data_IF_081020904583
#
_entry.id   IF_081020904583
#
_cell.length_a   1.000
_cell.length_b   1.000
_cell.length_c   1.000
_cell.angle_alpha   90.00
_cell.angle_beta   90.00
_cell.angle_gamma   90.00
#
_symmetry.space_group_name_H-M   'P 1'
#
loop_
_entity.id
_entity.type
_entity.pdbx_description
1 polymer ?
#
# COMPACT_ATOMS: atom_id res chain seq x y z
N UNK A 1 24.21 15.09 5.52
CA UNK A 1 24.18 14.47 4.14
C UNK A 1 22.53 15.27 2.74
N UNK A 2 23.63 15.50 1.84
CA UNK A 2 22.55 15.77 0.53
C UNK A 2 21.91 14.80 0.33
N UNK A 3 20.32 14.69 -0.03
CA UNK A 3 19.62 13.90 -0.52
C UNK A 3 18.78 14.24 -1.81
N UNK A 4 19.17 13.64 -2.76
CA UNK A 4 17.99 13.99 -3.96
C UNK A 4 16.63 13.39 -3.92
N UNK A 5 15.73 13.34 -4.08
CA UNK A 5 14.71 12.92 -3.86
C UNK A 5 13.40 13.09 -4.62
N UNK A 6 12.64 12.31 -5.08
CA UNK A 6 11.02 12.91 -5.48
C UNK A 6 10.10 12.35 -4.73
N UNK A 7 9.60 13.52 -4.76
CA UNK A 7 7.52 13.06 -4.02
C UNK A 7 6.81 12.87 -4.51
N UNK A 8 5.99 11.84 -4.41
CA UNK A 8 4.79 11.20 -5.28
C UNK A 8 3.78 11.04 -4.34
N UNK A 9 2.76 11.51 -4.83
CA UNK A 9 1.68 10.86 -4.47
C UNK A 9 0.42 9.80 -4.83
N UNK A 10 0.64 8.51 -4.56
CA UNK A 10 -0.30 7.64 -4.93
C UNK A 10 -1.02 7.78 -4.18
N UNK A 11 -2.38 8.42 -4.61
CA UNK A 11 -3.82 8.76 -3.86
C UNK A 11 -3.70 8.92 -2.34
N UNK A 12 -3.03 9.83 -2.40
CA UNK A 12 -2.82 10.69 -1.15
C UNK A 12 -1.74 10.29 -0.10
N UNK A 13 -1.57 8.21 -0.52
CA UNK A 13 -0.79 8.24 0.47
C UNK A 13 1.09 8.42 0.50
N UNK A 14 1.77 9.83 0.78
CA UNK A 14 3.04 10.17 0.39
C UNK A 14 3.82 9.44 0.08
N UNK A 15 4.85 9.45 -0.84
CA UNK A 15 6.12 8.22 -1.06
C UNK A 15 7.00 9.53 -1.31
N UNK A 16 8.67 8.92 -0.62
CA UNK A 16 9.89 10.05 -1.09
C UNK A 16 9.95 8.70 -1.77
N UNK A 17 10.70 8.82 -3.09
CA UNK A 17 12.02 8.30 -3.30
C UNK A 17 12.53 8.79 -3.90
N UNK A 18 14.09 8.07 -2.72
CA UNK A 18 15.34 8.43 -2.50
C UNK A 18 16.17 8.50 -3.63
N UNK A 19 17.03 8.77 -4.75
CA UNK A 19 17.59 8.94 -5.93
C UNK A 19 19.01 8.99 -5.47
N UNK A 20 19.92 9.53 -4.05
CA UNK A 20 21.10 8.69 -4.29
C UNK A 20 20.82 7.95 -3.01
N UNK A 21 22.21 7.21 -3.21
CA UNK A 21 22.46 6.00 -3.21
C UNK A 21 23.40 5.94 -1.35
N UNK A 22 22.35 5.04 -0.81
CA UNK A 22 22.65 5.67 1.09
C UNK A 22 22.58 3.95 1.31
N UNK A 23 23.57 3.62 2.23
CA UNK A 23 23.95 1.78 2.78
C UNK A 23 22.65 1.80 3.08
N UNK A 24 22.58 0.30 3.32
CA UNK A 24 21.38 -0.50 3.36
C UNK A 24 20.89 -0.27 5.02
N UNK A 25 21.84 -0.28 5.54
CA UNK A 25 21.77 -0.83 7.37
C UNK A 25 21.42 1.00 7.44
N UNK A 26 21.22 2.12 6.52
CA UNK A 26 21.42 3.31 7.47
C UNK A 26 19.63 3.96 6.82
N UNK A 27 19.20 2.90 6.17
CA UNK A 27 17.97 3.55 5.13
C UNK A 27 16.59 3.55 6.34
N UNK A 28 16.65 2.87 7.27
CA UNK A 28 15.68 2.85 8.51
C UNK A 28 15.85 4.45 9.17
N UNK A 29 16.44 4.74 9.66
CA UNK A 29 17.44 6.28 9.86
C UNK A 29 17.14 7.15 9.09
N UNK A 30 17.73 7.24 7.56
CA UNK A 30 17.56 8.35 6.77
C UNK A 30 16.30 8.43 6.16
N UNK A 31 15.37 7.24 6.12
CA UNK A 31 14.17 7.81 5.80
C UNK A 31 13.12 8.12 6.88
N UNK A 32 13.36 7.97 8.14
CA UNK A 32 12.72 8.37 8.88
C UNK A 32 12.83 9.68 9.44
N UNK A 33 14.14 10.19 9.03
CA UNK A 33 14.43 11.43 9.32
C UNK A 33 13.71 12.70 8.31
N UNK A 34 13.74 12.00 6.89
CA UNK A 34 13.03 13.19 5.70
C UNK A 34 11.29 13.09 5.70
N UNK A 35 11.07 11.56 6.02
CA UNK A 35 9.55 11.52 6.33
C UNK A 35 8.72 12.31 7.74
N UNK A 36 9.72 12.68 8.21
CA UNK A 36 9.37 13.64 9.71
C UNK A 36 8.71 15.21 8.95
N UNK A 37 7.90 14.97 10.01
CA UNK A 37 6.81 16.80 9.71
C UNK A 37 7.45 18.30 9.51
N UNK A 38 8.89 18.17 10.08
CA UNK A 38 9.61 19.26 10.15
C UNK A 38 11.23 18.76 9.07
N UNK A 39 10.62 17.77 8.30
CA UNK A 39 11.36 17.54 7.54
C UNK A 39 10.80 18.09 6.11
N UNK A 40 10.97 16.83 4.90
CA UNK A 40 9.83 16.77 3.69
C UNK A 40 8.45 16.46 3.63
N UNK A 41 8.35 15.69 4.88
CA UNK A 41 7.30 15.21 4.87
C UNK A 41 6.83 14.15 4.07
N UNK A 42 6.14 12.87 4.60
CA UNK A 42 5.85 12.06 3.33
C UNK A 42 5.49 10.51 4.81
N UNK A 43 4.59 9.42 4.46
CA UNK A 43 4.10 8.47 4.80
C UNK A 43 5.16 7.63 4.97
N UNK A 44 5.92 7.49 3.86
CA UNK A 44 7.22 6.32 3.32
C UNK A 44 8.18 6.71 2.72
N UNK A 45 9.40 5.43 2.40
CA UNK A 45 10.36 6.28 1.77
C UNK A 45 10.59 4.95 1.23
N UNK A 46 11.22 4.69 -0.44
CA UNK A 46 12.11 3.73 -0.90
C UNK A 46 13.50 4.02 -1.82
N UNK A 47 13.77 3.39 -2.08
CA UNK A 47 15.89 4.02 -2.65
C UNK A 47 15.33 3.65 -4.31
N UNK A 48 15.89 4.22 -4.94
CA UNK A 48 15.68 3.51 -5.88
C UNK A 48 17.48 3.40 -6.45
N UNK A 49 17.51 2.01 -6.59
CA UNK A 49 18.85 1.19 -6.76
C UNK A 49 18.49 0.40 -8.35
N UNK A 50 20.25 0.54 -8.70
CA UNK A 50 19.92 -0.49 -9.75
C UNK A 50 19.38 -2.29 -9.60
N UNK A 51 18.88 -2.75 -10.32
CA UNK A 51 18.48 -3.35 -10.27
C UNK A 51 19.16 -4.94 -10.17
N UNK A 52 19.16 -6.21 -9.19
CA UNK A 52 19.82 -7.37 -9.67
C UNK A 52 19.58 -8.53 -10.89
N UNK A 53 18.31 -8.21 -11.10
CA UNK A 53 17.52 -8.84 -12.03
C UNK A 53 17.87 -7.95 -13.49
N UNK A 54 18.22 -8.41 -14.58
CA UNK A 54 18.46 -7.75 -16.01
C UNK A 54 17.16 -7.32 -16.48
N UNK A 55 16.12 -8.29 -16.39
CA UNK A 55 14.82 -7.84 -16.64
C UNK A 55 13.94 -7.05 -15.73
N UNK A 56 14.28 -6.37 -14.93
CA UNK A 56 14.00 -5.41 -14.43
C UNK A 56 14.78 -3.92 -14.69
N UNK A 57 13.72 -2.89 -15.03
CA UNK A 57 14.08 -1.34 -15.40
C UNK A 57 14.74 -1.11 -14.22
N UNK A 58 14.57 -1.04 -12.98
CA UNK A 58 15.15 -0.30 -11.59
C UNK A 58 14.52 -1.25 -10.29
N UNK A 59 15.08 -1.09 -9.13
CA UNK A 59 15.41 -1.47 -7.43
C UNK A 59 14.49 -0.93 -7.43
N UNK A 60 13.30 -1.23 -6.43
CA UNK A 60 12.58 -0.35 -5.36
C UNK A 60 13.02 -0.93 -3.96
N UNK A 61 13.79 -0.66 -3.03
CA UNK A 61 14.50 -0.57 -1.91
C UNK A 61 13.36 0.02 -0.61
N UNK A 62 12.16 -0.62 0.23
CA UNK A 62 11.47 0.02 0.99
C UNK A 62 12.64 0.10 2.23
N UNK A 63 12.02 1.56 2.89
CA UNK A 63 12.95 1.99 3.83
C UNK A 63 13.15 0.45 5.01
N UNK A 64 11.80 -0.47 5.28
CA UNK A 64 12.02 -1.07 5.84
C UNK A 64 12.45 -2.93 5.55
N UNK A 65 12.49 -2.58 4.34
CA UNK A 65 12.57 -4.13 3.41
C UNK A 65 11.22 -4.59 3.07
N UNK A 66 10.14 -4.17 3.18
CA UNK A 66 8.45 -4.54 2.86
C UNK A 66 8.69 -4.26 1.55
N UNK A 67 7.19 -4.89 1.24
CA UNK A 67 6.86 -4.73 -0.05
C UNK A 67 5.59 -3.62 -0.01
N UNK A 68 5.95 -2.64 -1.36
CA UNK A 68 4.82 -1.56 -0.94
C UNK A 68 4.49 -1.24 -2.44
N UNK A 69 2.73 -1.59 -2.72
CA UNK A 69 2.68 -1.21 -3.83
C UNK A 69 1.77 0.29 -4.61
N UNK A 70 2.18 0.89 -3.11
CA UNK A 70 1.86 2.69 -3.54
C UNK A 70 3.05 3.26 -3.77
N UNK A 71 4.44 2.75 -3.70
CA UNK A 71 5.62 3.37 -3.62
C UNK A 71 5.81 2.67 -5.30
N UNK A 72 5.69 1.11 -5.48
CA UNK A 72 5.86 0.70 -6.73
C UNK A 72 5.26 1.42 -8.14
N UNK A 73 3.67 1.93 -7.62
CA UNK A 73 3.49 2.82 -8.82
C UNK A 73 4.05 4.07 -8.71
N UNK A 74 4.30 4.40 -7.68
CA UNK A 74 5.26 5.93 -7.48
C UNK A 74 6.69 5.76 -8.63
N UNK A 75 7.25 4.46 -8.31
CA UNK A 75 8.18 4.65 -9.13
C UNK A 75 8.09 4.45 -10.51
N UNK A 76 7.09 3.60 -10.89
CA UNK A 76 6.54 3.41 -12.28
C UNK A 76 6.19 4.48 -12.95
N UNK A 77 5.88 5.58 -12.12
CA UNK A 77 5.59 6.57 -12.82
C UNK A 77 6.13 7.75 -12.99
N UNK A 78 7.36 7.76 -12.22
CA UNK A 78 9.10 8.36 -12.19
C UNK A 78 9.61 8.16 -13.14
N UNK A 79 9.05 6.64 -13.78
CA UNK A 79 10.12 6.38 -14.78
C UNK A 79 9.13 6.50 -15.93
N UNK A 80 8.21 6.35 -16.24
CA UNK A 80 7.04 6.32 -17.14
C UNK A 80 6.89 8.22 -17.63
N UNK A 81 7.00 9.07 -16.48
CA UNK A 81 7.77 10.31 -16.98
C UNK A 81 9.19 10.97 -17.53
N UNK A 82 9.59 9.89 -17.09
CA UNK A 82 11.47 9.71 -18.08
C UNK A 82 11.60 9.28 -19.31
N UNK A 83 10.69 8.62 -19.66
CA UNK A 83 10.09 7.84 -21.08
C UNK A 83 9.51 8.77 -21.61
N UNK A 84 9.11 9.93 -21.16
CA UNK A 84 8.33 11.32 -21.90
C UNK A 84 6.96 11.09 -22.71
N UNK A 85 6.31 10.20 -22.14
CA UNK A 85 4.54 9.65 -22.17
C UNK A 85 3.88 10.53 -22.80
N UNK A 86 3.09 10.85 -23.33
CA UNK A 86 2.18 11.69 -23.97
C UNK A 86 0.86 11.63 -23.57
N UNK A 87 -0.47 12.11 -22.94
CA UNK A 87 -1.05 12.22 -22.37
C UNK A 87 -2.45 10.99 -23.49
N UNK A 88 -2.80 10.01 -22.52
CA UNK A 88 -3.41 8.96 -23.27
C UNK A 88 -2.36 7.78 -23.58
N UNK A 89 -0.97 7.72 -23.34
CA UNK A 89 0.15 6.44 -23.88
C UNK A 89 0.25 5.80 -22.45
N UNK A 90 0.43 4.86 -22.85
CA UNK A 90 0.69 2.96 -21.57
C UNK A 90 1.99 2.76 -21.78
N UNK A 91 2.83 2.78 -20.93
CA UNK A 91 3.79 1.65 -20.75
C UNK A 91 3.62 0.13 -19.60
N UNK A 92 4.06 -0.52 -19.83
CA UNK A 92 4.71 -1.90 -19.17
C UNK A 92 6.10 -1.25 -18.30
N UNK A 93 6.28 -1.01 -17.08
CA UNK A 93 7.22 -1.00 -16.02
C UNK A 93 7.57 -2.51 -15.53
N UNK A 94 8.80 -2.84 -15.91
CA UNK A 94 9.19 -4.03 -14.06
C UNK A 94 9.79 -3.44 -13.57
N UNK A 95 9.52 -3.87 -12.23
CA UNK A 95 10.36 -3.30 -11.12
C UNK A 95 10.80 -4.67 -10.70
N UNK A 96 11.83 -4.84 -9.59
CA UNK A 96 12.58 -5.49 -8.82
C UNK A 96 12.15 -4.74 -7.48
N UNK A 97 11.54 -5.37 -6.54
CA UNK A 97 10.68 -4.83 -5.08
C UNK A 97 11.16 -5.18 -3.65
N UNK A 98 11.75 -4.68 -3.01
CA UNK A 98 11.94 -5.50 -1.68
C UNK A 98 10.67 -6.10 -1.36
N UNK A 99 10.49 -6.79 -0.51
CA UNK A 99 9.58 -8.00 0.17
C UNK A 99 8.57 -8.52 -1.35
N UNK A 100 8.86 -8.39 -2.64
CA UNK A 100 8.73 -9.31 -3.45
C UNK A 100 9.40 -10.30 -3.99
N UNK A 101 8.76 -11.89 -4.17
CA UNK A 101 9.53 -12.84 -4.43
C UNK A 101 10.23 -13.07 -5.65
N UNK A 102 9.42 -12.14 -6.27
CA UNK A 102 9.09 -12.50 -7.77
C UNK A 102 9.43 -11.04 -8.82
N UNK A 103 9.40 -10.23 -9.79
CA UNK A 103 9.44 -8.96 -10.76
C UNK A 103 7.93 -8.92 -10.59
N UNK A 104 8.01 -7.14 -10.49
CA UNK A 104 6.78 -6.58 -10.49
C UNK A 104 6.32 -5.98 -11.39
N UNK A 105 5.18 -6.41 -11.87
CA UNK A 105 4.40 -5.54 -13.04
C UNK A 105 4.06 -4.23 -12.64
N UNK A 106 4.35 -3.08 -13.43
CA UNK A 106 3.35 -2.09 -13.46
C UNK A 106 2.94 -1.67 -14.71
N UNK A 107 1.72 -1.46 -15.22
CA UNK A 107 0.83 -0.57 -16.29
C UNK A 107 0.50 1.07 -15.54
N UNK A 108 1.68 1.74 -16.69
CA UNK A 108 1.10 2.99 -16.51
C UNK A 108 0.79 3.58 -17.39
N UNK A 109 -0.11 4.82 -17.17
CA UNK A 109 -1.08 5.21 -18.55
C UNK A 109 -1.09 7.05 -18.10
N UNK A 110 -0.50 7.80 -18.93
CA UNK A 110 -0.44 8.97 -18.76
C UNK A 110 -1.91 9.63 -19.40
N UNK A 111 -2.42 10.29 -17.61
CA UNK A 111 -3.15 10.98 -17.68
C UNK A 111 -2.68 13.01 -18.12
N UNK A 112 -3.91 13.54 -18.22
CA UNK A 112 -4.06 15.26 -18.37
C UNK A 112 -2.99 15.44 -16.96
N UNK A 113 -2.88 14.36 -16.15
CA UNK A 113 -2.64 15.23 -14.51
C UNK A 113 -2.31 13.90 -14.07
N UNK A 114 -1.02 13.55 -13.98
CA UNK A 114 -0.53 12.58 -13.13
C UNK A 114 -0.13 11.69 -14.32
N UNK A 115 -0.68 10.15 -13.63
CA UNK A 115 -0.83 9.00 -14.18
C UNK A 115 -1.64 8.12 -13.20
N UNK A 116 -2.40 7.33 -13.90
CA UNK A 116 -3.07 6.00 -13.81
C UNK A 116 -2.30 4.70 -13.78
N UNK A 117 -2.35 3.88 -12.60
CA UNK A 117 -1.38 2.55 -12.99
C UNK A 117 -2.18 1.29 -12.04
N UNK A 118 -1.43 0.42 -12.37
CA UNK A 118 -1.88 -0.84 -11.84
C UNK A 118 -0.43 -1.38 -11.81
N UNK A 119 -0.88 -2.27 -10.81
CA UNK A 119 0.54 -3.01 -10.33
C UNK A 119 0.02 -4.29 -9.39
N UNK A 120 1.32 -5.07 -9.90
CA UNK A 120 0.74 -6.99 -9.23
C UNK A 120 1.08 -6.45 -7.56
N UNK A 121 0.09 -7.47 -7.07
CA UNK A 121 0.54 -7.29 -5.65
C UNK A 121 0.97 -8.50 -5.31
N UNK A 122 1.28 -8.77 -3.73
CA UNK A 122 1.54 -10.18 -3.26
C UNK A 122 0.31 -11.06 -3.05
N UNK A 123 0.05 -12.37 -2.95
CA UNK A 123 -1.05 -13.31 -2.84
C UNK A 123 -1.46 -13.05 -1.65
N UNK A 124 -3.05 -13.22 -1.24
CA UNK A 124 -2.87 -13.79 0.42
C UNK A 124 -2.46 -14.90 0.73
N UNK A 125 -1.55 -14.83 2.08
CA UNK A 125 -1.54 -16.72 2.65
C UNK A 125 -3.18 -17.31 3.01
N UNK A 126 -3.69 -16.83 3.31
CA UNK A 126 -4.80 -17.23 4.11
C UNK A 126 -5.82 -15.90 4.35
N UNK A 127 -6.95 -16.06 4.56
CA UNK A 127 -8.42 -15.64 4.89
C UNK A 127 -8.76 -16.96 6.02
N UNK A 128 -8.60 -15.72 7.36
CA UNK A 128 -9.05 -16.68 8.85
C UNK A 128 -10.25 -15.71 9.08
N UNK A 129 -10.97 -16.66 9.87
CA UNK A 129 -11.87 -16.14 10.81
C UNK A 129 -11.34 -16.07 12.24
N UNK A 130 -11.29 -14.92 13.23
CA UNK A 130 -10.97 -14.92 14.24
C UNK A 130 -12.01 -14.17 15.09
N UNK A 131 -11.83 -14.20 16.83
CA UNK A 131 -12.61 -13.63 17.75
C UNK A 131 -11.11 -12.45 18.46
N UNK A 132 -11.87 -11.65 18.52
CA UNK A 132 -11.48 -10.00 19.03
C UNK A 132 -12.39 -9.85 19.85
N UNK A 133 -11.66 -9.66 21.21
CA UNK A 133 -12.22 -8.97 22.31
C UNK A 133 -11.99 -7.68 22.83
N UNK A 134 -12.94 -6.84 22.43
CA UNK A 134 -13.12 -5.04 22.71
C UNK A 134 -13.85 -4.62 23.92
N UNK A 135 -13.45 -4.45 25.00
CA UNK A 135 -13.72 -4.17 26.29
C UNK A 135 -14.90 -5.30 26.57
N UNK A 136 -15.71 -5.38 26.91
CA UNK A 136 -16.94 -6.89 27.52
C UNK A 136 -17.31 -7.49 26.44
N UNK A 137 -17.12 -7.38 24.93
CA UNK A 137 -17.93 -7.55 23.41
C UNK A 137 -16.49 -8.97 22.88
N UNK A 138 -17.31 -9.79 22.04
CA UNK A 138 -16.15 -10.07 21.41
C UNK A 138 -17.12 -10.53 19.61
N UNK A 139 -15.72 -10.08 18.96
CA UNK A 139 -16.37 -9.88 17.59
C UNK A 139 -16.02 -11.00 17.07
N UNK A 140 -16.55 -11.45 16.08
CA UNK A 140 -15.46 -12.29 14.96
C UNK A 140 -15.41 -12.03 13.65
N UNK A 141 -14.60 -11.53 13.36
CA UNK A 141 -14.27 -10.76 12.21
C UNK A 141 -13.46 -11.67 11.16
N UNK A 142 -12.85 -11.43 9.74
CA UNK A 142 -12.40 -11.87 9.01
C UNK A 142 -11.07 -11.40 9.11
N UNK A 143 -10.08 -11.78 8.57
CA UNK A 143 -8.93 -11.32 8.43
C UNK A 143 -7.86 -12.02 7.47
N UNK A 144 -7.55 -11.02 6.32
CA UNK A 144 -6.76 -11.63 5.54
C UNK A 144 -5.18 -11.35 5.47
N UNK A 145 -4.68 -12.24 5.66
CA UNK A 145 -3.33 -12.36 5.81
C UNK A 145 -1.81 -12.36 4.54
N UNK A 146 -1.38 -11.70 5.02
CA UNK A 146 -0.04 -11.44 3.55
C UNK A 146 1.20 -11.33 4.74
N UNK A 147 2.19 -11.81 3.25
CA UNK A 147 3.59 -11.37 3.93
C UNK A 147 3.80 -10.31 4.03
N UNK A 148 4.11 -10.58 5.86
CA UNK A 148 4.53 -8.96 6.08
C UNK A 148 3.49 -8.14 6.68
N UNK A 149 2.18 -8.18 6.44
CA UNK A 149 0.72 -7.60 6.80
C UNK A 149 -0.29 -8.50 7.15
N UNK A 150 -1.35 -8.33 7.76
CA UNK A 150 -2.57 -8.74 7.95
C UNK A 150 -3.57 -7.56 8.36
N UNK A 151 -4.46 -7.88 7.58
CA UNK A 151 -5.83 -6.97 7.95
C UNK A 151 -6.88 -7.55 8.22
N UNK A 152 -7.57 -7.12 9.33
CA UNK A 152 -8.79 -7.33 9.98
C UNK A 152 -10.10 -6.16 9.38
N UNK A 153 -11.06 -7.24 8.35
CA UNK A 153 -11.98 -6.09 7.91
C UNK A 153 -13.28 -6.17 9.18
N UNK A 154 -13.40 -4.64 9.21
CA UNK A 154 -14.67 -4.31 10.33
C UNK A 154 -15.49 -3.55 9.47
N UNK A 155 -16.89 -4.37 9.30
CA UNK A 155 -18.07 -3.62 9.00
C UNK A 155 -18.04 -2.45 9.72
N UNK A 156 -18.53 -1.21 8.72
CA UNK A 156 -18.47 0.34 9.76
C UNK A 156 -19.57 -0.14 10.54
N UNK A 157 -20.79 -0.66 10.12
CA UNK A 157 -22.40 -1.06 10.66
C UNK A 157 -22.14 -1.39 12.21
N UNK A 158 -20.93 -2.35 12.27
CA UNK A 158 -20.66 -3.22 13.50
C UNK A 158 -20.32 -2.30 14.63
N UNK A 159 -20.07 -0.93 14.34
CA UNK A 159 -19.54 -0.26 15.84
C UNK A 159 -20.28 1.36 15.05
N UNK A 160 -20.43 1.86 14.17
CA UNK A 160 -21.62 2.75 14.12
C UNK A 160 -20.89 4.30 14.00
N UNK A 161 -21.28 5.12 14.50
CA UNK A 161 -20.91 6.51 14.61
C UNK A 161 -19.34 6.00 16.05
N UNK A 162 -19.31 5.34 16.23
CA UNK A 162 -18.14 4.69 17.45
C UNK A 162 -16.95 3.83 16.57
N UNK A 163 -17.22 3.87 15.24
CA UNK A 163 -16.40 3.05 14.91
C UNK A 163 -14.93 3.41 14.53
N UNK A 164 -14.99 5.01 14.39
CA UNK A 164 -13.32 5.55 14.54
C UNK A 164 -12.90 5.52 15.99
N UNK A 165 -13.38 6.03 16.98
CA UNK A 165 -12.79 5.44 18.12
C UNK A 165 -12.53 4.26 18.35
N UNK A 166 -13.39 2.97 18.34
CA UNK A 166 -13.27 1.92 18.70
C UNK A 166 -12.24 1.49 17.78
N UNK A 167 -11.72 1.23 16.39
CA UNK A 167 -10.60 1.07 15.74
C UNK A 167 -9.55 1.65 16.68
N UNK A 168 -8.86 2.83 16.79
CA UNK A 168 -8.15 3.22 17.66
C UNK A 168 -7.62 2.49 18.84
N UNK A 169 -8.79 2.23 19.80
CA UNK A 169 -8.80 1.58 20.30
C UNK A 169 -8.35 -0.23 20.28
N UNK A 170 -8.64 -0.66 19.83
CA UNK A 170 -9.05 -1.79 19.26
C UNK A 170 -7.31 -2.31 18.32
N UNK A 171 -7.51 -1.03 18.07
CA UNK A 171 -5.46 -1.22 17.47
C UNK A 171 -5.08 -1.51 18.13
N UNK A 172 -4.86 -0.85 20.01
CA UNK A 172 -3.84 -0.97 20.83
C UNK A 172 -4.54 -2.30 21.56
N UNK A 173 -5.69 -2.76 21.80
CA UNK A 173 -5.59 -3.99 22.69
C UNK A 173 -5.18 -5.16 21.53
N UNK A 174 -5.37 -5.45 20.53
CA UNK A 174 -5.23 -6.75 19.16
C UNK A 174 -3.99 -6.54 19.10
N UNK A 175 -2.94 -5.88 19.31
CA UNK A 175 -1.97 -5.48 18.75
C UNK A 175 -0.81 -6.63 19.40
N UNK A 176 -1.23 -7.41 20.99
CA UNK A 176 -0.55 -8.48 21.01
C UNK A 176 -0.89 -9.86 20.44
N UNK A 177 -2.62 -9.83 19.68
CA UNK A 177 -2.70 -10.92 19.09
C UNK A 177 -2.17 -10.96 17.42
N UNK A 178 -1.72 -9.35 17.09
CA UNK A 178 -1.75 -9.90 15.39
C UNK A 178 0.03 -9.46 15.71
N UNK A 179 0.46 -9.87 14.35
CA UNK A 179 1.82 -9.64 13.67
C UNK A 179 2.25 -8.29 13.90
N UNK A 180 3.47 -7.72 13.80
CA UNK A 180 4.19 -6.36 14.30
C UNK A 180 3.24 -5.67 13.20
N UNK A 181 2.92 -5.70 12.16
CA UNK A 181 2.02 -4.69 11.05
C UNK A 181 1.04 -5.28 10.52
N UNK A 182 -0.40 -4.41 11.64
CA UNK A 182 -1.59 -4.63 10.84
C UNK A 182 -2.89 -3.75 10.46
N UNK A 183 -3.53 -3.94 9.83
CA UNK A 183 -4.33 -3.09 9.33
C UNK A 183 -6.20 -3.51 10.11
N UNK A 184 -6.55 -2.58 10.31
CA UNK A 184 -7.99 -2.51 10.86
C UNK A 184 -8.74 -1.73 9.69
N UNK A 185 -9.95 -2.32 9.16
CA UNK A 185 -9.90 -1.65 7.84
C UNK A 185 -11.75 -1.18 7.96
N UNK A 186 -12.18 -0.33 8.19
CA UNK A 186 -13.00 -0.17 8.63
C UNK A 186 -13.86 0.18 7.18
N UNK A 187 -14.66 -0.95 6.64
CA UNK A 187 -15.58 -1.41 5.33
C UNK A 187 -17.07 -0.90 5.67
N UNK A 188 -17.25 -0.46 4.29
CA UNK A 188 -18.71 0.08 4.11
C UNK A 188 -19.16 -0.34 2.34
N UNK A 189 -19.41 -1.55 3.05
CA UNK A 189 -19.78 -2.09 1.62
C UNK A 189 -20.94 -1.74 0.63
N UNK A 190 -21.94 -1.19 1.50
CA UNK A 190 -22.58 -0.51 0.92
C UNK A 190 -22.63 0.70 -0.43
N UNK A 191 -21.32 1.34 0.24
CA UNK A 191 -20.91 3.00 -0.18
C UNK A 191 -19.61 2.64 -0.59
N UNK A 192 -18.92 1.44 -0.40
CA UNK A 192 -17.80 0.92 -1.52
C UNK A 192 -16.67 1.84 -0.64
N UNK A 193 -17.12 2.46 0.46
CA UNK A 193 -15.88 3.24 1.28
C UNK A 193 -15.04 2.17 1.99
N UNK A 194 -13.71 2.76 2.35
CA UNK A 194 -12.83 2.37 3.33
C UNK A 194 -12.02 3.61 4.00
N UNK A 195 -12.06 3.18 5.51
CA UNK A 195 -10.87 4.08 6.02
C UNK A 195 -9.93 3.07 7.06
N UNK A 196 -8.44 2.78 6.28
CA UNK A 196 -7.70 1.82 7.18
C UNK A 196 -6.82 2.81 7.87
N UNK A 197 -6.65 1.51 9.20
CA UNK A 197 -5.72 2.07 10.30
C UNK A 197 -5.32 0.98 10.44
N UNK A 198 -3.79 1.53 10.03
CA UNK A 198 -2.68 0.82 10.20
C UNK A 198 -1.72 1.03 11.26
N UNK A 199 -1.25 -0.07 11.53
CA UNK A 199 0.17 -0.17 12.48
C UNK A 199 0.92 -1.01 12.64
N UNK A 200 2.34 -0.72 13.06
CA UNK A 200 3.23 -1.02 13.11
C UNK A 200 3.56 -0.65 14.11
N UNK A 201 4.08 -1.68 14.72
CA UNK A 201 4.41 -2.14 16.39
C UNK A 201 6.15 -1.10 16.90
N UNK A 202 5.43 -0.62 17.90
CA UNK A 202 7.27 0.59 18.21
C UNK A 202 7.56 1.75 16.87
N UNK A 203 6.42 1.69 16.22
CA UNK A 203 6.69 2.93 15.04
C UNK A 203 5.25 4.04 15.08
N UNK A 204 4.21 3.28 14.01
CA UNK A 204 3.12 4.08 13.67
C UNK A 204 1.79 3.36 14.07
N UNK A 205 0.95 4.47 14.22
CA UNK A 205 -0.87 4.17 14.20
C UNK A 205 -1.13 5.29 13.29
N UNK A 206 -1.32 5.08 12.06
CA UNK A 206 -1.77 6.14 11.04
C UNK A 206 -2.91 5.62 10.31
N UNK A 207 -3.78 6.70 10.28
CA UNK A 207 -5.59 6.59 9.68
C UNK A 207 -4.75 7.06 7.99
N UNK A 208 -4.50 5.88 7.07
CA UNK A 208 -4.23 5.74 5.53
C UNK A 208 -5.07 6.54 4.81
N UNK A 209 -4.40 7.34 3.85
CA UNK A 209 -4.88 7.94 3.10
C UNK A 209 -5.47 7.43 1.85
N UNK A 210 -4.88 6.58 1.29
CA UNK A 210 -4.85 5.65 -0.18
C UNK A 210 -3.65 4.56 0.54
N UNK A 211 -4.94 3.48 1.48
CA UNK A 211 -4.34 1.96 1.62
C UNK A 211 -4.62 0.98 0.48
N UNK A 212 -2.74 0.09 0.00
CA UNK A 212 -2.76 -0.91 -1.19
C UNK A 212 -2.89 -2.08 -0.65
N UNK A 213 -2.98 -2.27 0.34
CA UNK A 213 -2.61 -3.49 0.62
C UNK A 213 -3.77 -3.85 2.10
N UNK A 214 -4.94 -2.52 1.70
CA UNK A 214 -6.10 -2.66 2.31
C UNK A 214 -7.33 -3.32 0.90
N UNK A 215 -6.64 -2.03 0.46
CA UNK A 215 -7.54 -2.41 -0.59
C UNK A 215 -7.71 -3.73 -1.20
N UNK A 216 -6.08 -4.45 -1.49
CA UNK A 216 -6.14 -5.76 -1.94
C UNK A 216 -6.79 -7.00 -0.93
N UNK A 217 -6.72 -6.42 0.41
CA UNK A 217 -7.80 -7.50 1.17
C UNK A 217 -9.18 -7.49 0.88
N UNK A 218 -9.48 -6.27 0.93
CA UNK A 218 -11.09 -5.97 0.82
C UNK A 218 -11.40 -6.92 -1.05
N UNK A 219 -10.26 -6.74 -1.53
CA UNK A 219 -10.80 -7.46 -2.98
C UNK A 219 -10.60 -9.29 -2.86
N UNK A 220 -9.76 -9.31 -2.88
CA UNK A 220 -9.44 -10.71 -1.86
C UNK A 220 -10.43 -11.32 -1.46
N UNK A 221 -10.74 -10.48 -0.57
CA UNK A 221 -12.25 -11.23 0.80
C UNK A 221 -13.48 -11.52 -0.08
N UNK A 222 -13.71 -10.13 -1.04
CA UNK A 222 -14.67 -10.41 -1.63
C UNK A 222 -14.83 -11.76 -2.40
N UNK A 223 -13.84 -11.78 -3.29
CA UNK A 223 -13.35 -12.81 -4.31
C UNK A 223 -13.72 -14.29 -3.88
N UNK A 224 -13.31 -14.38 -2.56
CA UNK A 224 -13.20 -15.54 -2.24
C UNK A 224 -14.65 -15.68 -1.77
N UNK A 225 -15.20 -15.19 -1.29
CA UNK A 225 -16.70 -14.92 -0.92
C UNK A 225 -17.51 -15.47 -1.75
N UNK A 226 -17.58 -14.61 -3.02
CA UNK A 226 -18.67 -14.99 -4.28
C UNK A 226 -17.53 -16.17 -4.86
N UNK A 227 -16.44 -17.19 -4.46
CA UNK A 227 -15.95 -18.15 -5.12
C UNK A 227 -15.80 -17.19 -6.62
N UNK A 228 -15.39 -16.51 -7.16
CA UNK A 228 -15.13 -15.63 -8.48
C UNK A 228 -14.22 -14.80 -8.77
N UNK A 229 -13.51 -14.40 -9.90
CA UNK A 229 -13.06 -13.26 -10.06
C UNK A 229 -13.59 -11.50 -9.75
N UNK A 230 -13.18 -10.88 -9.53
CA UNK A 230 -13.86 -9.55 -8.97
C UNK A 230 -12.59 -8.86 -9.27
N UNK A 231 -13.73 -7.47 -9.62
CA UNK A 231 -13.02 -6.46 -9.57
C UNK A 231 -13.76 -5.12 -8.80
N UNK A 232 -13.25 -4.75 -7.53
CA UNK A 232 -13.65 -3.31 -6.23
C UNK A 232 -12.85 -2.39 -6.36
N UNK A 233 -13.78 -1.20 -6.64
CA UNK A 233 -13.21 0.31 -6.56
C UNK A 233 -13.77 0.74 -5.45
N UNK A 234 -12.73 1.31 -4.19
CA UNK A 234 -12.82 1.76 -3.71
C UNK A 234 -13.00 3.03 -2.91
N UNK A 235 -13.90 3.89 -2.47
CA UNK A 235 -13.37 5.15 -2.19
C UNK A 235 -12.86 5.42 -0.63
N UNK A 236 -11.56 6.19 -0.73
CA UNK A 236 -10.54 5.77 1.06
C UNK A 236 -10.65 7.72 0.67
N UNK A 237 -9.62 8.01 1.78
CA UNK A 237 -9.67 9.27 2.30
C UNK A 237 -8.72 10.88 1.23
N UNK A 238 -8.38 9.59 0.43
CA UNK A 238 -6.99 10.48 -0.64
C UNK A 238 -7.60 10.05 -1.97
N UNK A 239 -9.01 9.04 -2.33
CA UNK A 239 -9.37 9.32 -3.55
C UNK A 239 -9.73 7.55 -3.90
N UNK A 240 -9.67 7.04 -4.82
CA UNK A 240 -10.38 5.97 -5.39
C UNK A 240 -8.69 5.18 -5.41
N UNK A 241 -9.28 3.62 -5.06
CA UNK A 241 -7.99 2.71 -5.56
C UNK A 241 -9.52 1.63 -5.89
N UNK A 242 -8.73 0.62 -6.66
CA UNK A 242 -9.21 -0.30 -7.01
C UNK A 242 -8.40 -1.56 -6.89
N UNK A 243 -9.17 -2.46 -6.62
CA UNK A 243 -7.83 -4.27 -6.50
C UNK A 243 -9.05 -5.02 -8.18
N UNK A 244 -8.24 -5.73 -8.40
CA UNK A 244 -8.69 -6.71 -9.76
C UNK A 244 -8.07 -8.10 -9.40
N UNK A 245 -8.99 -8.90 -9.34
CA UNK A 245 -8.71 -10.19 -8.13
C UNK A 245 -9.17 -11.50 -9.00
N UNK A 246 -8.22 -12.10 -9.84
CA UNK A 246 -8.81 -13.48 -10.64
C UNK A 246 -8.45 -14.55 -9.93
N UNK A 247 -9.72 -15.51 -9.89
CA UNK A 247 -9.88 -16.66 -8.79
C UNK A 247 -10.16 -18.24 -10.26
N UNK A 248 -9.34 -19.11 -10.20
CA UNK A 248 -9.32 -20.05 -10.44
C UNK A 248 -9.26 -21.24 -9.69
N UNK A 249 -10.14 -22.46 -10.07
CA UNK A 249 -10.17 -23.50 -9.22
C UNK A 249 -10.28 -23.48 -7.83
N UNK A 250 -11.22 -22.10 -7.42
CA UNK A 250 -11.19 -21.59 -5.84
C UNK A 250 -10.04 -20.82 -5.33
N UNK A 251 -9.07 -20.38 -6.57
CA UNK A 251 -7.61 -20.23 -5.48
C UNK A 251 -7.51 -19.04 -6.23
N UNK A 252 -6.93 -18.17 -5.39
CA UNK A 252 -6.57 -16.73 -5.75
C UNK A 252 -5.36 -16.58 -6.70
N UNK A 253 -5.52 -16.68 -8.17
CA UNK A 253 -4.07 -16.73 -9.03
C UNK A 253 -3.33 -15.38 -9.76
N UNK A 254 -4.12 -14.44 -9.11
CA UNK A 254 -3.73 -13.17 -9.28
C UNK A 254 -4.09 -11.65 -8.81
N UNK A 255 -3.77 -10.89 -7.97
CA UNK A 255 -4.38 -9.41 -7.33
C UNK A 255 -3.32 -8.52 -8.24
N UNK A 256 -4.09 -7.43 -8.35
CA UNK A 256 -3.71 -5.89 -8.57
C UNK A 256 -4.08 -5.07 -7.60
N UNK A 257 -3.72 -3.90 -7.56
CA UNK A 257 -4.37 -2.62 -7.12
C UNK A 257 -4.35 -1.73 -8.48
N UNK A 258 -5.40 -0.89 -8.06
CA UNK A 258 -5.28 -0.05 -9.54
C UNK A 258 -5.44 1.55 -8.49
N UNK A 259 -4.45 2.71 -8.44
CA UNK A 259 -4.62 3.86 -8.80
C UNK A 259 -3.79 5.21 -9.38
N UNK A 260 -4.30 6.23 -8.73
CA UNK A 260 -3.54 7.70 -9.44
C UNK A 260 -2.16 7.76 -8.53
N UNK A 261 -1.64 8.07 -9.39
CA UNK A 261 0.20 8.38 -9.01
C UNK A 261 0.24 10.11 -9.15
N UNK A 262 0.42 11.17 -9.16
CA UNK A 262 0.96 12.66 -8.98
C UNK A 262 2.75 12.66 -8.78
N UNK A 263 3.52 13.01 -9.60
CA UNK A 263 4.53 13.50 -9.14
C UNK A 263 4.82 15.05 -8.21
N UNK A 264 4.88 14.94 -7.58
CA UNK A 264 4.70 16.09 -6.45
C UNK A 264 5.53 17.50 -6.35
N UNK A 265 6.80 16.70 -6.18
CA UNK A 265 8.06 17.36 -6.41
C UNK A 265 9.37 16.72 -6.34
N UNK A 266 10.27 17.18 -7.32
CA UNK A 266 12.05 16.77 -7.20
C UNK A 266 12.66 17.96 -6.22
N UNK A 267 14.04 17.69 -5.71
CA UNK A 267 14.66 18.42 -4.60
C UNK A 267 15.80 17.66 -4.19
N UNK A 268 16.57 18.26 -3.72
CA UNK A 268 17.55 18.01 -2.23
C UNK A 268 16.83 18.20 -1.07
N UNK A 269 17.06 17.41 0.18
CA UNK A 269 16.96 17.18 1.39
C UNK A 269 18.53 18.03 2.07
N UNK A 270 18.33 18.16 2.98
CA UNK A 270 19.60 18.44 3.81
C UNK A 270 19.54 17.47 5.40
N UNK A 271 20.71 16.29 5.36
CA UNK A 271 20.26 15.39 6.92
C UNK A 271 21.83 15.93 7.13
#
# INVERSE_FOLDING_TARGET
>A
MELKFIKTSPTENMTLLIETPVPREQHLEVAEKLIAYGSVYAEQAGYMEEPENPAAVKRLQMMAGEFCGNASLSLAAVLAEEKGLEVGEETEIILEVSGADSLVSCHMKKEKVGYSGRVAMPLPKAIEHKKFRLNSETYELDVVVFEGISHIIVPVSLWGENAVKNAELAAKVWAEEMPAAFGILLYDAEKGELKPLVSVQGATLIWERGCGSGTSAIGAYQAMQEGKSCSVSLKQPGGIMGAEVSVENGKIESLHITGKVSIVAKGTAFL
#
